data_IF_538363000882
#
_entry.id   IF_538363000882
#
_cell.length_a   1.000
_cell.length_b   1.000
_cell.length_c   1.000
_cell.angle_alpha   90.00
_cell.angle_beta   90.00
_cell.angle_gamma   90.00
#
_symmetry.space_group_name_H-M   'P 1'
#
loop_
_entity.id
_entity.type
_entity.pdbx_description
1 polymer ?
#
# COMPACT_ATOMS: atom_id res chain seq x y z
N UNK A 1 -25.76 3.67 2.73
CA UNK A 1 -25.69 3.66 4.07
C UNK A 1 -25.04 5.37 4.04
N UNK A 2 -25.42 5.71 5.39
CA UNK A 2 -25.09 6.97 5.92
C UNK A 2 -23.57 7.11 5.82
N UNK A 3 -23.12 8.07 6.02
CA UNK A 3 -21.65 9.12 5.67
C UNK A 3 -21.27 8.99 7.20
N UNK A 4 -19.92 8.36 7.61
CA UNK A 4 -19.08 8.35 8.55
C UNK A 4 -18.12 9.53 8.20
N UNK A 5 -18.18 10.71 9.21
CA UNK A 5 -17.71 11.73 9.08
C UNK A 5 -17.02 11.91 10.57
N UNK A 6 -15.23 12.32 10.42
CA UNK A 6 -14.43 11.64 11.60
C UNK A 6 -13.39 12.92 11.79
N UNK A 7 -12.95 13.27 12.58
CA UNK A 7 -12.20 14.32 12.64
C UNK A 7 -11.31 14.63 13.86
N UNK A 8 -9.78 15.25 13.78
CA UNK A 8 -9.46 15.75 14.25
C UNK A 8 -7.68 14.42 14.83
N UNK A 9 -7.34 13.67 15.83
CA UNK A 9 -6.57 13.15 15.85
C UNK A 9 -6.63 11.87 15.60
N UNK A 10 -7.98 11.47 15.73
CA UNK A 10 -9.13 9.81 15.28
C UNK A 10 -8.58 9.65 14.33
N UNK A 11 -8.68 10.29 13.66
CA UNK A 11 -8.65 10.24 12.03
C UNK A 11 -7.68 10.17 11.54
N UNK A 12 -6.55 11.04 12.05
CA UNK A 12 -5.42 11.11 11.35
C UNK A 12 -4.45 9.87 11.83
N UNK A 13 -5.04 9.24 12.80
CA UNK A 13 -3.99 7.76 13.41
C UNK A 13 -4.68 6.87 12.31
N UNK A 14 -6.36 6.73 12.36
CA UNK A 14 -7.32 5.68 11.66
C UNK A 14 -5.70 5.53 10.14
N UNK A 15 -5.96 6.94 9.60
CA UNK A 15 -5.53 7.25 8.24
C UNK A 15 -3.60 6.45 7.94
N UNK A 16 -3.01 6.91 9.37
CA UNK A 16 -1.65 6.20 9.48
C UNK A 16 -1.14 5.14 9.32
N UNK A 17 -2.20 4.36 10.50
CA UNK A 17 -2.18 2.98 10.16
C UNK A 17 -2.07 2.40 9.10
N UNK A 18 -3.04 3.16 8.26
CA UNK A 18 -3.62 2.48 6.80
C UNK A 18 -2.48 2.57 5.98
N UNK A 19 -1.46 3.52 5.85
CA UNK A 19 -0.24 4.15 5.32
C UNK A 19 0.89 3.48 5.96
N UNK A 20 1.05 2.78 6.92
CA UNK A 20 1.93 2.04 7.58
C UNK A 20 1.75 0.81 7.36
N UNK A 21 0.50 -0.22 6.84
CA UNK A 21 0.34 -1.15 6.70
C UNK A 21 0.58 -1.59 4.96
N UNK A 22 0.44 -0.49 4.42
CA UNK A 22 0.63 -0.69 2.80
C UNK A 22 2.33 -0.48 2.23
N UNK A 23 3.06 0.76 3.49
CA UNK A 23 4.41 0.76 3.38
C UNK A 23 4.95 -0.30 3.58
N UNK A 24 4.51 -1.00 4.95
CA UNK A 24 5.56 -1.58 5.57
C UNK A 24 5.52 -3.77 4.32
N UNK A 25 4.36 -3.58 3.88
CA UNK A 25 4.14 -4.63 3.01
C UNK A 25 4.60 -4.48 1.65
N UNK A 26 4.96 -3.29 1.31
CA UNK A 26 5.65 -2.74 0.37
C UNK A 26 7.28 -2.39 0.37
N UNK A 27 8.23 -1.90 1.38
CA UNK A 27 9.13 -2.02 1.59
C UNK A 27 10.13 -2.69 1.71
N UNK A 28 9.25 -3.90 2.04
CA UNK A 28 10.46 -5.45 2.18
C UNK A 28 10.99 -5.40 0.63
N UNK A 29 10.25 -5.59 -0.25
CA UNK A 29 10.74 -6.02 -1.52
C UNK A 29 11.38 -4.41 -2.18
N UNK A 30 12.02 -3.47 -0.99
CA UNK A 30 13.17 -2.26 -1.93
C UNK A 30 14.68 -2.41 -1.92
N UNK A 31 14.86 -3.01 -3.29
CA UNK A 31 16.69 -2.59 -3.90
C UNK A 31 16.99 -4.29 -4.01
N UNK A 32 17.94 -4.54 -4.23
CA UNK A 32 18.71 -5.63 -5.14
C UNK A 32 18.64 -6.83 -4.26
N UNK A 33 18.39 -6.51 -2.63
CA UNK A 33 18.28 -7.49 -1.51
C UNK A 33 16.94 -7.50 -1.16
N UNK A 34 15.70 -6.82 -1.82
CA UNK A 34 14.38 -7.04 -1.59
C UNK A 34 13.81 -8.52 -1.68
N UNK A 35 13.04 -8.92 -0.33
CA UNK A 35 12.66 -9.83 -0.25
C UNK A 35 11.57 -10.60 -0.82
N UNK A 36 11.06 -11.47 -0.76
CA UNK A 36 9.69 -11.88 -1.85
C UNK A 36 8.55 -11.45 -0.62
N UNK A 37 6.89 -10.94 -1.36
CA UNK A 37 5.92 -10.88 -0.96
C UNK A 37 5.31 -12.33 -1.21
N UNK A 38 4.64 -12.66 -0.40
CA UNK A 38 3.47 -13.58 -1.26
C UNK A 38 2.01 -13.42 -1.15
N UNK A 39 1.34 -13.40 -1.99
CA UNK A 39 -0.24 -12.75 -2.26
C UNK A 39 -0.87 -14.00 -2.79
N UNK A 40 -1.86 -13.95 -2.01
CA UNK A 40 -2.76 -15.16 -2.06
C UNK A 40 -3.97 -14.88 -3.90
N UNK A 41 -4.18 -16.15 -3.82
CA UNK A 41 -4.70 -15.82 -5.59
C UNK A 41 -6.00 -17.40 -4.68
N UNK A 42 -6.95 -16.70 -5.11
CA UNK A 42 -8.44 -17.16 -5.14
C UNK A 42 -8.94 -18.70 -5.45
N UNK A 43 -7.54 -18.94 -6.72
CA UNK A 43 -8.02 -20.12 -7.63
C UNK A 43 -5.89 -20.48 -7.93
N UNK A 44 -5.27 -21.73 -7.82
CA UNK A 44 -4.21 -22.01 -8.02
C UNK A 44 -3.43 -21.81 -7.17
N UNK A 45 -1.50 -21.87 -7.21
CA UNK A 45 -1.01 -21.28 -6.53
C UNK A 45 -0.91 -19.93 -6.31
N UNK A 46 -0.14 -19.49 -5.02
CA UNK A 46 0.09 -17.99 -4.51
C UNK A 46 1.21 -17.72 -5.40
N UNK A 47 1.29 -15.78 -5.28
CA UNK A 47 2.07 -15.23 -6.49
C UNK A 47 3.20 -14.77 -5.48
N UNK A 48 4.23 -15.09 -5.75
CA UNK A 48 5.70 -14.93 -4.98
C UNK A 48 6.55 -13.50 -5.71
N UNK A 49 6.16 -12.42 -5.28
CA UNK A 49 7.00 -11.37 -6.06
C UNK A 49 7.75 -10.33 -5.05
N UNK A 50 8.59 -9.64 -5.65
CA UNK A 50 9.36 -8.49 -5.41
C UNK A 50 8.71 -7.07 -6.27
N UNK A 51 7.83 -7.02 -6.58
CA UNK A 51 7.44 -5.59 -7.27
C UNK A 51 6.30 -5.15 -6.42
N UNK A 52 6.81 -3.76 -5.83
CA UNK A 52 6.07 -3.43 -4.92
C UNK A 52 4.90 -2.93 -5.73
N UNK A 53 5.14 -2.58 -6.92
CA UNK A 53 3.94 -1.83 -7.30
C UNK A 53 2.53 -3.38 -7.25
N UNK A 54 3.14 -4.56 -7.56
CA UNK A 54 1.92 -5.46 -7.63
C UNK A 54 1.37 -5.49 -5.96
N UNK A 55 2.82 -5.48 -5.39
CA UNK A 55 2.09 -5.70 -3.50
C UNK A 55 1.04 -4.86 -3.46
N UNK A 56 1.30 -3.48 -3.65
CA UNK A 56 0.31 -2.42 -3.17
C UNK A 56 -0.84 -2.51 -4.20
N UNK A 57 -1.14 -3.30 -5.30
CA UNK A 57 -2.49 -2.91 -5.31
C UNK A 57 -3.28 -4.32 -4.92
N UNK A 58 -2.52 -5.10 -4.52
CA UNK A 58 -3.40 -6.51 -3.20
C UNK A 58 -3.88 -6.06 -2.39
N UNK A 59 -3.18 -4.58 -1.28
CA UNK A 59 -3.85 -4.25 -0.40
C UNK A 59 -5.31 -3.21 0.12
N UNK A 60 -5.98 -3.92 0.94
CA UNK A 60 -7.53 -3.97 0.60
C UNK A 60 -7.44 -3.34 1.64
N UNK A 61 -7.90 -2.64 2.78
CA UNK A 61 -8.08 -3.37 4.40
C UNK A 61 -9.29 -2.96 4.94
N UNK A 62 -10.15 -3.58 5.60
CA UNK A 62 -11.44 -4.07 6.27
C UNK A 62 -11.87 -2.67 6.91
N UNK A 63 -11.10 -1.71 7.64
CA UNK A 63 -11.54 -0.37 8.11
C UNK A 63 -11.54 0.54 7.10
N UNK A 64 -12.68 1.49 6.77
CA UNK A 64 -12.73 2.53 5.64
C UNK A 64 -11.55 3.52 5.56
N UNK A 65 -11.33 4.04 7.40
CA UNK A 65 -10.15 4.67 7.23
C UNK A 65 -9.25 4.80 7.40
N UNK A 66 -9.06 3.40 7.63
CA UNK A 66 -7.32 2.33 7.50
C UNK A 66 -7.20 2.54 5.89
N UNK A 67 -8.00 2.15 5.31
CA UNK A 67 -8.18 2.18 4.04
C UNK A 67 -8.28 3.22 2.86
N UNK A 68 -9.03 4.13 3.42
CA UNK A 68 -8.66 5.34 2.60
C UNK A 68 -6.80 6.11 2.58
N UNK A 69 -5.90 5.71 4.00
CA UNK A 69 -4.61 6.25 3.98
C UNK A 69 -4.01 5.07 2.96
N UNK A 70 -4.39 3.67 2.87
CA UNK A 70 -3.88 3.04 2.02
C UNK A 70 -3.91 3.46 0.36
N UNK A 71 -4.66 3.44 0.25
CA UNK A 71 -5.56 4.10 -1.12
C UNK A 71 -4.47 5.27 -1.17
N UNK A 72 -4.76 5.87 -0.65
CA UNK A 72 -3.54 7.52 -0.85
C UNK A 72 -2.18 6.78 -0.95
N UNK A 73 -1.75 5.85 -0.68
CA UNK A 73 -0.54 5.99 -0.84
C UNK A 73 0.12 4.37 -1.97
N UNK A 74 -1.00 3.83 -2.31
CA UNK A 74 -1.06 3.11 -3.70
C UNK A 74 -0.99 4.46 -4.76
N UNK A 75 -2.13 5.68 -4.57
CA UNK A 75 -1.99 6.49 -5.78
C UNK A 75 -0.49 7.28 -5.93
N UNK A 76 0.38 7.50 -4.67
CA UNK A 76 1.28 8.13 -5.37
C UNK A 76 2.56 6.70 -5.89
N UNK A 77 1.96 5.51 -5.46
CA UNK A 77 2.80 4.33 -6.33
C UNK A 77 2.51 4.16 -7.78
N UNK A 78 1.34 4.40 -8.29
CA UNK A 78 0.95 4.32 -9.45
C UNK A 78 1.22 5.44 -10.24
N UNK A 79 1.29 6.38 -9.45
CA UNK A 79 1.57 7.46 -10.81
C UNK A 79 2.71 7.89 -10.87
N UNK A 80 3.95 7.58 -9.95
CA UNK A 80 5.77 7.40 -9.91
C UNK A 80 5.75 6.24 -10.86
N UNK A 81 5.12 5.20 -11.18
CA UNK A 81 5.44 4.35 -12.13
C UNK A 81 4.61 4.76 -13.42
N UNK A 82 3.50 5.65 -13.17
CA UNK A 82 3.32 5.99 -14.86
C UNK A 82 4.00 6.75 -15.31
N UNK A 83 4.70 8.00 -14.57
CA UNK A 83 5.53 8.94 -15.29
C UNK A 83 6.60 8.43 -15.43
N UNK A 84 7.38 7.61 -13.96
CA UNK A 84 9.13 7.51 -14.25
C UNK A 84 8.96 5.80 -14.74
N UNK A 85 8.25 5.28 -14.60
CA UNK A 85 7.99 3.13 -14.99
C UNK A 85 8.93 2.69 -13.63
N UNK A 86 9.45 3.29 -12.68
CA UNK A 86 10.02 2.94 -11.64
C UNK A 86 9.98 4.06 -10.34
N UNK A 87 10.80 3.35 -8.84
CA UNK A 87 10.90 4.34 -7.86
C UNK A 87 9.37 3.90 -6.96
N UNK A 88 8.39 3.72 -7.52
CA UNK A 88 7.22 3.40 -6.89
C UNK A 88 7.35 2.82 -5.25
N UNK A 89 8.05 1.77 -4.95
CA UNK A 89 8.85 1.63 -3.93
C UNK A 89 9.13 2.31 -3.04
N UNK A 90 10.26 3.12 -3.30
CA UNK A 90 10.68 4.55 -3.10
C UNK A 90 10.06 5.51 -2.42
N UNK A 91 9.03 6.06 -3.66
CA UNK A 91 8.02 6.94 -3.43
C UNK A 91 6.92 6.43 -2.38
N UNK A 92 6.23 4.98 -1.96
CA UNK A 92 5.69 4.42 -1.09
C UNK A 92 6.38 5.08 0.46
N UNK A 93 7.90 4.59 0.53
CA UNK A 93 8.57 4.42 1.98
C UNK A 93 8.71 5.93 1.97
N UNK A 94 8.92 7.05 1.13
CA UNK A 94 8.77 8.41 1.36
C UNK A 94 7.80 8.71 1.84
N UNK A 95 6.72 8.34 1.79
CA UNK A 95 5.28 8.97 1.82
C UNK A 95 4.65 8.05 2.60
N UNK A 96 5.38 7.56 4.08
CA UNK A 96 4.90 6.75 4.74
C UNK A 96 5.61 8.06 5.83
#
# INVERSE_FOLDING_TARGET
MAKQVTYGEQSRQAILRGVNQLADAVKVTLGPKGRNVVLDKKFGSPTITKDGVTVAKEIDLKDPLENMGAQMVREVASKTSDTAGDGTTTATVLAQ
#
